data_IF_941899590877
#
_entry.id   IF_941899590877
#
_cell.length_a   1.000
_cell.length_b   1.000
_cell.length_c   1.000
_cell.angle_alpha   90.00
_cell.angle_beta   90.00
_cell.angle_gamma   90.00
#
_symmetry.space_group_name_H-M   'P 1'
#
loop_
_entity.id
_entity.type
_entity.pdbx_description
1 polymer ?
#
# COMPACT_ATOMS: atom_id res chain seq x y z
N UNK A 1 -20.00 -5.00 9.55
CA UNK A 1 -18.99 -5.96 10.37
C UNK A 1 -18.21 -4.67 11.38
N UNK A 2 -17.31 -3.93 10.56
CA UNK A 2 -16.92 -2.60 11.71
C UNK A 2 -18.06 -1.82 12.55
N UNK A 3 -18.70 -1.33 12.43
CA UNK A 3 -20.00 -0.80 12.89
C UNK A 3 -20.93 -1.79 13.88
N UNK A 4 -20.90 -2.77 13.57
CA UNK A 4 -21.74 -4.24 14.60
C UNK A 4 -20.51 -4.27 15.30
N UNK A 5 -19.44 -3.79 16.02
CA UNK A 5 -18.29 -4.37 16.75
C UNK A 5 -18.40 -2.76 17.43
N UNK A 6 -18.89 -1.88 17.04
CA UNK A 6 -19.03 -0.13 18.02
C UNK A 6 -17.86 0.96 17.31
N UNK A 7 -17.27 0.43 16.28
CA UNK A 7 -16.24 1.31 15.71
C UNK A 7 -16.40 1.88 14.83
N UNK A 8 -15.61 3.15 14.81
CA UNK A 8 -16.15 4.23 13.29
C UNK A 8 -15.37 4.17 12.47
N UNK A 9 -16.05 4.11 11.28
CA UNK A 9 -15.60 3.97 10.11
C UNK A 9 -15.17 5.05 9.59
N UNK A 10 -13.81 5.27 9.35
CA UNK A 10 -13.00 6.62 8.92
C UNK A 10 -12.65 7.66 9.95
N UNK A 11 -12.56 6.65 11.23
CA UNK A 11 -11.93 7.33 12.27
C UNK A 11 -11.11 5.95 12.79
N UNK A 12 -11.65 5.14 13.49
CA UNK A 12 -11.61 4.27 14.25
C UNK A 12 -10.36 3.15 13.19
N UNK A 13 -11.23 2.55 11.96
CA UNK A 13 -10.87 1.95 10.73
C UNK A 13 -11.28 2.64 9.55
N UNK A 14 -9.90 2.89 8.56
CA UNK A 14 -9.91 3.03 7.09
C UNK A 14 -9.38 2.05 6.61
N UNK A 15 -9.61 2.31 4.80
CA UNK A 15 -9.12 1.22 4.02
C UNK A 15 -8.65 1.67 3.49
N UNK A 16 -7.27 0.58 3.44
CA UNK A 16 -6.50 0.09 2.66
C UNK A 16 -6.62 -0.89 0.98
N UNK A 17 -6.57 -0.18 -0.09
CA UNK A 17 -7.15 -1.49 -1.47
C UNK A 17 -5.44 -1.55 -1.81
N UNK A 18 -5.47 -3.02 -2.11
CA UNK A 18 -4.13 -3.52 -3.28
C UNK A 18 -5.19 -3.89 -4.37
N UNK A 19 -4.90 -2.95 -5.38
CA UNK A 19 -5.56 -3.30 -6.90
C UNK A 19 -5.16 -4.34 -7.59
N UNK A 20 -3.26 -4.02 -7.63
CA UNK A 20 -2.96 -5.68 -7.82
C UNK A 20 -3.14 -5.27 -9.47
N UNK A 21 -2.65 -4.27 -10.29
CA UNK A 21 -3.51 -3.96 -11.36
C UNK A 21 -2.59 -4.10 -12.51
N UNK A 22 -1.41 -4.84 -12.37
CA UNK A 22 -0.53 -5.16 -13.23
C UNK A 22 -1.54 -6.82 -13.88
N UNK A 23 -1.88 -7.50 -12.81
CA UNK A 23 -3.14 -8.49 -13.17
C UNK A 23 -3.93 -8.32 -14.30
N UNK A 24 -4.61 -6.92 -14.06
CA UNK A 24 -5.83 -6.54 -14.96
C UNK A 24 -5.45 -6.13 -16.39
N UNK A 25 -3.98 -5.99 -16.80
CA UNK A 25 -3.54 -5.26 -17.94
C UNK A 25 -3.26 -6.15 -18.88
N UNK A 26 -4.00 -5.67 -20.06
CA UNK A 26 -3.70 -5.50 -20.96
C UNK A 26 -2.55 -5.50 -22.49
N UNK A 27 -1.76 -5.98 -21.97
CA UNK A 27 0.21 -4.85 -22.70
C UNK A 27 -0.38 -4.93 -23.91
N UNK A 28 -0.75 -5.63 -24.79
CA UNK A 28 -1.27 -5.34 -26.46
C UNK A 28 -2.20 -4.52 -26.69
N UNK A 29 -3.09 -4.27 -26.03
CA UNK A 29 -4.09 -3.28 -25.78
C UNK A 29 -4.59 -1.82 -25.25
N UNK A 30 -2.51 -1.98 -24.28
CA UNK A 30 -2.81 -1.18 -23.65
C UNK A 30 -3.71 -0.45 -22.34
N UNK A 31 -4.74 -1.32 -22.05
CA UNK A 31 -5.70 -0.92 -21.10
C UNK A 31 -5.77 -2.39 -20.33
N UNK A 32 -7.14 -1.95 -19.06
CA UNK A 32 -7.02 -2.79 -18.19
C UNK A 32 -8.80 -3.47 -18.37
N UNK A 33 -8.67 -4.77 -17.94
CA UNK A 33 -9.68 -5.72 -18.29
C UNK A 33 -10.31 -5.67 -16.90
N UNK A 34 -11.77 -6.16 -17.11
CA UNK A 34 -12.21 -6.01 -15.97
C UNK A 34 -13.22 -7.20 -16.27
N UNK A 35 -13.07 -8.71 -16.32
CA UNK A 35 -13.97 -10.14 -16.67
C UNK A 35 -15.08 -10.14 -15.44
N UNK A 36 -14.23 -9.57 -14.07
CA UNK A 36 -15.44 -10.15 -13.20
C UNK A 36 -17.21 -8.80 -13.05
N UNK A 37 -16.51 -7.72 -13.67
CA UNK A 37 -17.20 -6.72 -13.92
C UNK A 37 -18.60 -6.06 -14.86
N UNK A 38 -17.50 -7.28 -15.98
CA UNK A 38 -18.48 -7.77 -17.33
C UNK A 38 -19.37 -8.33 -16.96
N UNK A 39 -19.18 -9.98 -16.55
CA UNK A 39 -20.05 -10.43 -15.83
C UNK A 39 -21.18 -10.49 -14.58
N UNK A 40 -20.96 -9.73 -14.35
CA UNK A 40 -21.58 -8.86 -12.95
C UNK A 40 -22.47 -8.00 -13.70
N UNK A 41 -22.54 -7.77 -14.49
CA UNK A 41 -23.12 -6.53 -15.45
C UNK A 41 -24.15 -7.09 -16.52
N UNK A 42 -24.07 -8.81 -16.59
CA UNK A 42 -24.78 -9.39 -18.01
C UNK A 42 -24.17 -8.66 -18.78
N UNK A 43 -23.14 -7.83 -19.06
CA UNK A 43 -22.99 -7.48 -20.76
C UNK A 43 -22.36 -8.36 -21.21
N UNK A 44 -22.44 -8.54 -22.60
CA UNK A 44 -21.58 -9.27 -23.89
C UNK A 44 -20.57 -8.99 -23.90
N UNK A 45 -20.30 -7.33 -23.74
CA UNK A 45 -19.00 -7.14 -24.04
C UNK A 45 -17.87 -6.58 -22.81
N UNK A 46 -16.95 -7.12 -22.66
CA UNK A 46 -15.96 -6.99 -22.18
C UNK A 46 -15.51 -5.49 -21.66
N UNK A 47 -15.94 -5.12 -20.33
CA UNK A 47 -15.07 -3.66 -19.83
C UNK A 47 -13.75 -3.60 -19.45
N UNK A 48 -13.29 -2.62 -20.36
CA UNK A 48 -11.94 -2.49 -20.41
C UNK A 48 -11.76 -0.69 -20.09
N UNK A 49 -10.63 -0.37 -18.77
CA UNK A 49 -10.32 0.82 -18.83
C UNK A 49 -9.07 1.16 -18.90
N UNK A 50 -8.86 2.38 -19.59
CA UNK A 50 -7.68 3.07 -20.03
C UNK A 50 -7.04 4.25 -18.36
N UNK A 51 -5.80 3.89 -18.17
CA UNK A 51 -5.00 4.48 -17.50
C UNK A 51 -6.05 5.69 -16.37
N UNK A 52 -6.30 6.62 -17.68
CA UNK A 52 -6.95 7.99 -17.12
C UNK A 52 -8.25 7.29 -16.17
N UNK A 53 -8.78 6.24 -17.11
CA UNK A 53 -10.46 5.83 -16.52
C UNK A 53 -10.23 5.02 -14.86
N UNK A 54 -9.00 4.28 -14.94
CA UNK A 54 -8.71 3.55 -13.83
C UNK A 54 -8.31 4.84 -12.78
N UNK A 55 -7.68 5.70 -13.04
CA UNK A 55 -7.61 6.89 -11.91
C UNK A 55 -8.75 7.77 -11.25
N UNK A 56 -9.79 7.82 -12.73
CA UNK A 56 -11.14 8.53 -12.08
C UNK A 56 -11.65 7.92 -11.82
N UNK A 57 -11.86 6.56 -11.73
CA UNK A 57 -12.62 5.80 -10.73
C UNK A 57 -11.85 5.21 -9.28
N UNK A 58 -10.54 5.64 -9.10
CA UNK A 58 -10.02 5.57 -7.65
C UNK A 58 -10.50 6.99 -7.29
N UNK A 59 -10.38 7.65 -8.05
CA UNK A 59 -10.92 9.71 -7.35
C UNK A 59 -12.22 9.18 -6.95
N UNK A 60 -13.20 8.96 -7.55
CA UNK A 60 -14.64 8.37 -7.06
C UNK A 60 -14.54 7.17 -5.78
N UNK A 61 -14.04 6.20 -5.58
CA UNK A 61 -13.53 5.72 -4.79
C UNK A 61 -13.21 6.15 -3.22
N UNK A 62 -12.59 7.33 -3.38
CA UNK A 62 -11.60 7.61 -2.32
C UNK A 62 -12.73 8.63 -1.99
N UNK A 63 -13.36 9.35 -2.84
CA UNK A 63 -14.50 10.67 -2.21
C UNK A 63 -15.84 10.46 -1.44
N UNK A 64 -15.89 8.57 -1.83
CA UNK A 64 -17.48 7.78 -1.07
C UNK A 64 -16.83 7.09 -0.27
N UNK A 65 -15.31 6.35 0.15
CA UNK A 65 -15.07 5.87 0.81
C UNK A 65 -13.80 6.58 1.88
N UNK A 66 -13.93 6.26 3.00
CA UNK A 66 -12.19 6.44 4.00
C UNK A 66 -11.22 5.42 3.79
N UNK A 67 -10.81 5.76 2.16
CA UNK A 67 -9.32 5.08 2.07
C UNK A 67 -8.24 6.06 1.94
N UNK A 68 -7.46 5.57 2.54
CA UNK A 68 -6.08 6.28 2.81
C UNK A 68 -5.03 5.52 2.02
N UNK A 69 -4.70 4.67 1.68
CA UNK A 69 -3.99 3.61 0.58
C UNK A 69 -4.53 3.07 -0.64
N UNK A 70 -3.57 3.15 -1.61
CA UNK A 70 -4.39 2.66 -2.67
C UNK A 70 -2.18 1.69 -2.96
N UNK A 71 -2.71 0.50 -3.29
CA UNK A 71 -1.18 -0.58 -3.71
C UNK A 71 -1.15 -0.77 -5.35
N UNK A 72 -0.61 -0.40 -5.64
CA UNK A 72 -0.22 -1.07 -7.13
C UNK A 72 -1.69 -0.50 -8.18
N UNK A 73 -1.72 0.58 -7.98
CA UNK A 73 -2.93 1.36 -8.50
C UNK A 73 -2.87 1.03 -10.43
N UNK A 74 -1.91 0.76 -10.41
CA UNK A 74 -1.64 1.02 -12.36
C UNK A 74 -0.82 -0.23 -12.51
N UNK A 75 -0.41 -0.62 -13.89
CA UNK A 75 0.49 -1.68 -14.38
C UNK A 75 1.85 -1.10 -14.20
N UNK A 76 2.71 -1.51 -13.63
CA UNK A 76 4.45 -1.65 -12.97
C UNK A 76 5.19 -0.98 -13.59
N UNK A 77 5.11 -0.32 -15.05
CA UNK A 77 5.94 -0.24 -16.43
C UNK A 77 4.72 1.09 -17.23
N UNK A 78 3.61 1.55 -16.15
CA UNK A 78 3.03 2.83 -16.79
C UNK A 78 3.52 4.08 -16.17
N UNK A 79 4.56 4.15 -16.05
CA UNK A 79 5.02 5.65 -14.98
C UNK A 79 4.57 6.88 -15.61
N UNK A 80 4.15 7.26 -17.03
CA UNK A 80 3.37 8.02 -17.36
C UNK A 80 2.09 7.93 -16.69
N UNK A 81 1.00 7.16 -16.07
CA UNK A 81 -0.28 6.85 -15.45
C UNK A 81 0.34 7.40 -13.90
N UNK A 82 1.46 6.23 -13.58
CA UNK A 82 2.03 6.50 -12.25
C UNK A 82 2.12 8.09 -11.90
N UNK A 83 2.56 8.51 -12.57
CA UNK A 83 2.95 10.31 -12.59
C UNK A 83 1.37 10.96 -12.54
N UNK A 84 0.52 10.58 -13.72
CA UNK A 84 -0.75 11.39 -13.28
C UNK A 84 -1.51 10.82 -12.05
N UNK A 85 -1.61 9.82 -11.35
CA UNK A 85 -2.12 9.36 -10.19
C UNK A 85 -1.37 9.72 -9.11
N UNK A 86 -0.13 10.35 -9.05
CA UNK A 86 0.47 10.86 -8.05
C UNK A 86 0.09 12.12 -7.79
N UNK A 87 -0.19 12.45 -9.18
CA UNK A 87 -0.31 14.26 -9.35
C UNK A 87 -1.79 14.44 -8.64
N UNK A 88 -2.87 13.49 -9.26
CA UNK A 88 -4.23 13.22 -8.90
C UNK A 88 -4.38 13.41 -7.54
N UNK A 89 -4.16 12.30 -6.79
CA UNK A 89 -4.59 11.56 -5.38
C UNK A 89 -3.40 11.57 -4.26
N UNK A 90 -1.81 12.05 -4.78
CA UNK A 90 -0.84 11.87 -4.25
C UNK A 90 -0.81 12.32 -2.70
N UNK A 91 -1.87 13.43 -2.52
CA UNK A 91 -1.84 14.35 -1.55
C UNK A 91 -3.02 14.57 -0.47
N UNK A 92 -3.88 13.03 -1.03
CA UNK A 92 -4.89 12.95 -0.26
C UNK A 92 -5.13 11.22 0.09
N UNK A 93 -4.28 10.09 -0.30
CA UNK A 93 -4.15 9.13 -0.21
C UNK A 93 -2.72 8.92 -0.52
N UNK A 94 -1.86 7.64 0.52
CA UNK A 94 -0.89 6.62 0.70
C UNK A 94 -1.13 6.22 -1.78
N UNK A 95 0.08 5.91 -1.79
CA UNK A 95 0.30 5.64 -3.52
C UNK A 95 1.12 4.65 -3.46
N UNK A 96 0.97 3.29 -2.87
CA UNK A 96 2.05 2.08 -2.58
C UNK A 96 2.27 1.47 -3.52
N UNK A 97 3.86 1.28 -3.96
CA UNK A 97 4.35 0.56 -5.12
C UNK A 97 5.25 -0.92 -4.79
N UNK A 98 4.40 -1.81 -4.89
CA UNK A 98 4.98 -3.41 -4.39
C UNK A 98 5.74 -3.56 -5.89
N UNK A 99 4.56 -3.96 -6.92
CA UNK A 99 5.12 -4.67 -8.59
C UNK A 99 5.87 -3.66 -9.01
N UNK A 100 5.43 -2.19 -8.61
CA UNK A 100 6.17 -0.74 -9.27
C UNK A 100 7.46 -0.58 -8.88
N UNK A 101 8.09 -1.23 -7.70
CA UNK A 101 9.41 -0.88 -7.41
C UNK A 101 9.90 -2.17 -7.04
N UNK A 102 9.20 -3.44 -6.24
CA UNK A 102 10.09 -4.68 -6.13
C UNK A 102 11.03 -4.74 -5.53
N UNK A 103 10.83 -3.74 -4.35
CA UNK A 103 11.77 -3.30 -3.22
C UNK A 103 13.64 -3.00 -3.83
N UNK A 104 13.39 -2.21 -4.99
CA UNK A 104 14.57 -2.39 -5.87
C UNK A 104 15.01 -0.71 -5.96
N UNK A 105 16.30 -0.73 -5.28
CA UNK A 105 16.85 1.13 -5.32
C UNK A 105 16.68 1.38 -6.65
N UNK A 106 16.91 0.88 -7.81
CA UNK A 106 16.56 1.75 -9.37
C UNK A 106 16.09 1.39 -9.41
N UNK A 107 14.94 1.17 -9.23
CA UNK A 107 13.33 1.53 -9.83
C UNK A 107 12.66 2.94 -8.72
N UNK A 108 12.93 2.21 -7.19
CA UNK A 108 12.77 3.31 -6.70
C UNK A 108 13.41 4.89 -6.77
N UNK A 109 14.32 4.72 -7.29
CA UNK A 109 14.87 6.25 -7.66
C UNK A 109 14.42 6.50 -8.90
N UNK A 110 13.79 5.63 -9.72
CA UNK A 110 13.24 6.15 -11.09
C UNK A 110 11.83 6.63 -10.69
N UNK A 111 11.27 6.43 -9.83
CA UNK A 111 10.00 6.70 -9.19
C UNK A 111 10.34 7.75 -8.49
N UNK A 112 10.92 8.03 -7.52
CA UNK A 112 11.49 9.30 -6.68
C UNK A 112 11.62 10.30 -7.97
N UNK A 113 12.26 10.45 -8.98
CA UNK A 113 13.01 11.17 -10.22
C UNK A 113 11.67 11.36 -10.96
N UNK A 114 10.34 10.54 -11.13
CA UNK A 114 9.48 11.00 -12.23
C UNK A 114 8.22 11.51 -11.16
N UNK A 115 8.39 11.16 -10.04
CA UNK A 115 7.26 11.66 -8.70
C UNK A 115 6.08 10.64 -8.67
N UNK A 116 6.53 10.01 -8.90
CA UNK A 116 5.55 8.42 -9.33
C UNK A 116 5.42 7.76 -8.11
N UNK A 117 4.24 7.68 -7.35
CA UNK A 117 4.14 6.75 -6.13
C UNK A 117 4.26 7.91 -5.13
N UNK A 118 4.04 7.55 -3.23
CA UNK A 118 4.66 8.10 -2.63
C UNK A 118 4.81 7.45 -1.32
N UNK A 119 4.77 5.92 -1.03
CA UNK A 119 5.26 5.11 -0.76
C UNK A 119 5.88 3.90 -1.48
N UNK A 120 6.69 2.77 -0.62
CA UNK A 120 7.19 1.74 -1.44
C UNK A 120 6.68 0.61 -0.36
N UNK A 121 6.08 -0.48 -0.85
CA UNK A 121 6.29 -1.87 -0.40
C UNK A 121 7.73 -2.91 -0.16
N UNK A 122 7.72 -2.82 1.03
CA UNK A 122 9.30 -3.38 0.82
C UNK A 122 8.94 -4.91 1.43
N UNK A 123 9.73 -6.00 0.52
CA UNK A 123 9.52 -7.54 0.44
C UNK A 123 11.03 -8.30 0.76
N UNK A 124 11.37 -8.30 1.94
CA UNK A 124 13.25 -8.23 2.01
C UNK A 124 13.38 -9.25 0.79
N UNK A 125 12.45 -10.47 0.32
CA UNK A 125 12.98 -11.70 -0.50
C UNK A 125 13.09 -10.98 -1.34
N UNK A 126 12.34 -10.11 -2.20
CA UNK A 126 12.29 -9.48 -3.35
C UNK A 126 14.05 -9.09 -4.13
N UNK A 127 14.35 -8.28 -3.24
CA UNK A 127 15.75 -7.97 -3.26
C UNK A 127 16.29 -8.82 -3.25
N UNK A 128 16.60 -9.51 -1.92
CA UNK A 128 17.25 -11.06 -1.32
C UNK A 128 17.96 -10.62 -0.30
N UNK A 129 18.56 -9.65 0.41
CA UNK A 129 19.54 -8.83 1.63
C UNK A 129 18.72 -7.89 2.27
N UNK A 130 19.11 -8.47 3.70
CA UNK A 130 18.57 -7.62 4.43
C UNK A 130 19.32 -6.05 4.49
N UNK A 131 20.38 -5.46 3.92
CA UNK A 131 21.51 -4.76 3.49
C UNK A 131 20.64 -3.72 2.50
N UNK A 132 20.12 -4.74 1.28
CA UNK A 132 19.94 -4.32 0.38
C UNK A 132 18.11 -4.01 0.51
N UNK A 133 17.64 -4.17 1.13
CA UNK A 133 15.89 -4.13 2.03
C UNK A 133 16.49 -2.27 2.68
N UNK A 134 17.68 -2.80 3.58
CA UNK A 134 17.28 -1.40 4.04
C UNK A 134 18.09 -0.29 3.29
N UNK A 135 18.84 -0.28 2.21
CA UNK A 135 19.44 1.25 1.59
C UNK A 135 18.01 1.02 0.73
N UNK A 136 17.01 0.29 0.09
CA UNK A 136 15.85 0.48 -0.42
C UNK A 136 14.71 1.60 0.37
N UNK A 137 14.51 1.31 1.96
CA UNK A 137 14.30 2.01 3.00
C UNK A 137 14.72 3.33 3.17
N UNK A 138 16.09 3.40 3.29
CA UNK A 138 16.76 4.55 3.65
C UNK A 138 16.40 5.84 2.27
N UNK A 139 16.53 4.89 0.94
CA UNK A 139 16.19 6.05 -0.05
C UNK A 139 15.08 6.80 -0.54
N UNK A 140 13.99 5.60 0.02
CA UNK A 140 12.45 5.72 0.15
C UNK A 140 12.19 7.06 0.89
N UNK A 141 12.77 7.24 2.46
CA UNK A 141 12.72 7.69 3.19
C UNK A 141 13.50 9.11 3.16
N UNK A 142 14.77 9.05 2.57
CA UNK A 142 15.29 10.63 2.21
C UNK A 142 14.88 11.17 1.18
N UNK A 143 13.71 10.89 0.25
CA UNK A 143 12.62 11.25 -0.57
C UNK A 143 11.84 11.65 -0.23
N UNK A 144 11.14 11.40 1.15
CA UNK A 144 9.95 11.93 1.92
C UNK A 144 9.07 10.85 1.19
N UNK A 145 9.23 9.48 0.80
CA UNK A 145 8.57 8.40 0.75
C UNK A 145 8.08 7.88 2.40
N UNK A 146 6.83 7.16 2.39
CA UNK A 146 6.19 6.29 3.25
C UNK A 146 7.03 4.68 3.19
N UNK A 147 7.33 3.94 3.78
CA UNK A 147 7.74 2.74 3.69
C UNK A 147 6.56 1.64 4.16
N UNK A 148 6.01 0.59 3.92
CA UNK A 148 4.90 -0.63 4.72
C UNK A 148 6.17 -1.65 4.40
N UNK A 149 6.34 -2.21 5.37
CA UNK A 149 6.80 -3.66 5.57
C UNK A 149 6.11 -4.52 5.25
N UNK A 150 6.15 -5.57 4.67
CA UNK A 150 5.19 -6.63 3.59
C UNK A 150 5.83 -7.90 3.73
N UNK A 151 4.53 -8.78 4.17
CA UNK A 151 4.75 -10.02 4.19
C UNK A 151 4.52 -10.33 2.67
N UNK A 152 4.41 -11.50 2.77
CA UNK A 152 4.16 -12.31 1.36
C UNK A 152 2.81 -13.43 1.45
N UNK A 153 2.16 -13.60 0.12
CA UNK A 153 1.02 -14.46 0.49
C UNK A 153 1.75 -15.94 0.57
N UNK A 154 2.37 -16.77 0.37
CA UNK A 154 3.38 -17.87 0.85
C UNK A 154 4.24 -17.02 2.17
N UNK A 155 3.08 -17.84 3.36
CA UNK A 155 4.33 -17.36 5.11
C UNK A 155 4.87 -18.62 5.94
N UNK A 156 5.29 -17.80 6.95
CA UNK A 156 5.86 -18.94 7.80
C UNK A 156 5.68 -18.34 9.55
N UNK A 157 6.06 -19.15 10.17
CA UNK A 157 5.59 -18.30 11.55
C UNK A 157 6.89 -17.58 12.07
N UNK A 158 7.59 -16.91 11.38
CA UNK A 158 9.22 -16.38 11.24
C UNK A 158 8.18 -14.86 11.79
N UNK A 159 9.15 -14.23 12.27
CA UNK A 159 8.48 -12.90 13.25
C UNK A 159 9.67 -11.32 12.25
N UNK A 160 10.50 -12.06 11.78
CA UNK A 160 11.72 -10.76 11.78
C UNK A 160 11.22 -9.69 10.93
N UNK A 161 10.40 -9.27 10.16
CA UNK A 161 9.30 -8.27 9.22
C UNK A 161 8.94 -7.92 10.46
N UNK A 162 8.28 -8.03 11.85
CA UNK A 162 7.73 -7.15 12.64
C UNK A 162 8.62 -6.76 13.50
N UNK A 163 9.87 -7.02 13.88
CA UNK A 163 11.40 -6.71 14.34
C UNK A 163 11.64 -5.46 13.22
N UNK A 164 11.72 -5.92 12.06
CA UNK A 164 12.27 -5.18 10.75
C UNK A 164 11.53 -3.71 11.03
N UNK A 165 10.41 -3.64 10.92
CA UNK A 165 9.57 -2.28 11.21
C UNK A 165 9.53 -1.80 12.13
N UNK A 166 10.02 -2.17 13.15
CA UNK A 166 10.01 -1.20 14.69
C UNK A 166 11.82 -0.51 14.12
N UNK A 167 12.36 -1.63 13.98
CA UNK A 167 13.61 -1.42 13.99
C UNK A 167 14.06 -0.57 13.02
N UNK A 168 13.70 -0.24 11.98
CA UNK A 168 13.34 1.03 10.94
C UNK A 168 12.62 2.13 11.27
N UNK A 169 11.63 1.69 12.29
CA UNK A 169 10.45 2.84 12.25
C UNK A 169 9.96 3.27 11.02
N UNK A 170 9.24 1.84 10.20
CA UNK A 170 8.42 2.13 9.31
C UNK A 170 7.10 2.77 9.11
N UNK A 171 6.61 2.61 10.71
CA UNK A 171 4.79 3.40 10.93
C UNK A 171 4.41 2.61 10.01
N UNK A 172 4.64 1.25 9.69
CA UNK A 172 3.07 0.62 9.05
C UNK A 172 3.84 -1.12 8.47
N UNK A 173 2.88 -1.82 8.75
CA UNK A 173 3.55 -3.38 8.22
C UNK A 173 2.27 -4.17 7.24
N UNK A 174 2.43 -4.60 6.91
CA UNK A 174 1.16 -5.28 5.78
C UNK A 174 1.39 -6.84 6.26
N UNK A 175 0.37 -7.59 7.00
CA UNK A 175 0.45 -8.56 7.28
C UNK A 175 -0.07 -9.49 7.41
N UNK A 176 -1.31 -9.44 6.84
CA UNK A 176 -2.55 -10.15 6.94
C UNK A 176 -3.35 -9.97 7.83
N UNK A 177 -4.86 -10.29 7.70
CA UNK A 177 -5.60 -10.59 9.00
C UNK A 177 -4.91 -11.36 10.19
N UNK A 178 -5.69 -10.89 11.52
CA UNK A 178 -5.00 -11.07 12.91
C UNK A 178 -5.51 -13.06 13.14
N UNK A 179 -5.52 -13.50 11.55
CA UNK A 179 -5.91 -15.03 12.04
C UNK A 179 -4.64 -15.76 10.89
N UNK A 180 -4.31 -17.23 11.48
CA UNK A 180 -3.50 -18.61 11.12
C UNK A 180 -2.04 -17.55 11.42
N UNK A 181 -1.33 -18.88 12.36
CA UNK A 181 0.11 -18.83 13.11
C UNK A 181 1.20 -18.02 12.41
N UNK A 182 0.72 -18.15 10.99
CA UNK A 182 1.79 -17.27 9.89
C UNK A 182 1.78 -15.82 9.83
N UNK A 183 0.82 -15.05 10.45
CA UNK A 183 0.01 -13.78 10.53
C UNK A 183 0.01 -13.26 12.26
N UNK A 184 -0.19 -14.35 12.98
CA UNK A 184 -0.55 -13.84 14.20
C UNK A 184 0.83 -13.79 15.10
N UNK A 185 1.95 -14.64 14.28
CA UNK A 185 3.28 -14.71 14.81
C UNK A 185 3.70 -13.19 15.04
N UNK A 186 3.59 -12.38 13.97
CA UNK A 186 3.91 -11.22 13.56
C UNK A 186 3.35 -10.39 14.67
N UNK A 187 2.22 -10.19 14.75
CA UNK A 187 1.08 -9.27 15.80
C UNK A 187 1.77 -9.63 16.93
N UNK A 188 1.98 -11.02 17.44
CA UNK A 188 2.57 -11.64 18.73
C UNK A 188 3.87 -10.73 19.14
N UNK A 189 4.81 -10.73 17.96
CA UNK A 189 6.07 -10.00 18.24
C UNK A 189 6.02 -8.84 18.42
N UNK A 190 5.50 -7.97 17.50
CA UNK A 190 5.01 -6.21 18.02
C UNK A 190 4.74 -6.20 19.59
N UNK A 191 3.97 -6.76 20.26
CA UNK A 191 3.34 -6.78 21.26
C UNK A 191 4.93 -7.04 22.44
N UNK A 192 5.29 -8.75 21.79
CA UNK A 192 6.31 -8.12 22.44
C UNK A 192 7.48 -7.31 22.75
N UNK A 193 7.87 -6.54 21.69
CA UNK A 193 8.66 -5.82 21.46
C UNK A 193 8.13 -4.34 22.09
N UNK A 194 6.70 -4.12 22.20
CA UNK A 194 6.32 -3.23 22.68
C UNK A 194 6.33 -3.23 24.62
N UNK A 195 6.36 -4.49 24.98
CA UNK A 195 6.48 -4.85 26.40
C UNK A 195 7.78 -4.56 26.46
N UNK A 196 8.76 -4.75 25.92
CA UNK A 196 10.37 -5.15 25.83
C UNK A 196 10.92 -3.04 25.96
N UNK A 197 9.98 -2.78 25.00
CA UNK A 197 10.66 -1.20 25.19
C UNK A 197 9.93 -0.54 26.42
N UNK A 198 8.50 -0.90 26.96
CA UNK A 198 7.60 -0.24 28.06
C UNK A 198 7.50 1.08 27.56
N UNK A 199 7.83 1.91 28.78
CA UNK A 199 7.56 3.39 28.32
C UNK A 199 7.87 4.32 27.22
N UNK A 200 8.75 3.40 26.57
CA UNK A 200 9.45 4.28 25.35
C UNK A 200 8.53 4.25 24.20
N UNK A 201 7.91 2.38 24.25
CA UNK A 201 6.78 2.33 23.49
C UNK A 201 5.99 3.50 22.87
N UNK A 202 6.37 4.02 21.85
CA UNK A 202 5.03 4.85 21.17
C UNK A 202 5.00 4.39 19.92
N UNK A 203 3.63 4.67 19.71
CA UNK A 203 2.83 4.12 18.56
C UNK A 203 1.90 5.64 17.97
N UNK A 204 2.59 6.30 17.02
CA UNK A 204 1.95 7.81 16.43
C UNK A 204 1.50 7.04 14.66
N UNK A 205 0.26 7.29 15.18
CA UNK A 205 -0.27 7.23 13.53
C UNK A 205 -0.19 8.17 13.10
N UNK A 206 0.65 7.69 11.28
CA UNK A 206 1.32 8.68 10.38
C UNK A 206 0.26 9.67 10.17
N UNK A 207 0.37 10.69 9.39
CA UNK A 207 0.01 11.95 9.08
C UNK A 207 -1.40 11.39 7.86
N UNK A 208 -0.92 10.41 7.15
CA UNK A 208 -2.43 10.14 6.15
C UNK A 208 -3.73 10.03 6.95
N UNK A 209 -3.58 10.23 8.34
CA UNK A 209 -5.06 9.69 8.55
C UNK A 209 -5.51 11.24 9.32
N UNK A 210 -4.49 12.32 9.49
CA UNK A 210 -4.89 13.62 9.65
C UNK A 210 -5.14 15.23 8.62
N UNK A 211 -4.71 14.81 7.62
CA UNK A 211 -4.82 15.24 6.23
C UNK A 211 -6.29 14.97 5.97
N UNK A 212 -7.02 13.78 6.24
CA UNK A 212 -8.18 13.19 5.93
C UNK A 212 -9.06 14.07 6.75
N UNK A 213 -8.62 14.01 7.86
CA UNK A 213 -9.22 15.04 9.22
C UNK A 213 -9.71 16.52 9.39
N UNK A 214 -8.50 16.78 8.53
CA UNK A 214 -8.63 18.13 8.24
C UNK A 214 -9.31 18.44 7.10
N UNK A 215 -9.48 17.42 6.08
CA UNK A 215 -10.78 18.24 4.67
C UNK A 215 -12.31 17.89 5.22
N UNK A 216 -12.17 17.09 6.12
CA UNK A 216 -13.79 16.61 6.80
C UNK A 216 -14.07 17.52 7.67
N UNK A 217 -13.33 18.19 8.32
CA UNK A 217 -13.89 19.60 9.06
C UNK A 217 -13.86 20.84 8.71
N UNK A 218 -13.85 21.13 7.15
CA UNK A 218 -14.07 22.04 6.48
C UNK A 218 -15.08 22.10 5.79
#
# INVERSE_FOLDING_TARGET
CIRDRGYRVGEDIVYAMDAAASELYDEARGVYVFPGESKGNGEEQEIARSSEEMIAMYEELVQQFPIVSIEDGLFEDDWEGWQKLTKRLGDKVQLVGDDLFVTNPKRIQCGIKLGAANAVLVKVNQIGTVTESLNAIEMAKSAGYHTVISHRSGETEDAFIADLAVAVNAGQIKTGAPCRAERTSKYNQLLRIEEELAEDAVFVPEEITEKQKAEKMG
#
